data_IF_635933454055
#
_entry.id   IF_635933454055
#
_cell.length_a   1.000
_cell.length_b   1.000
_cell.length_c   1.000
_cell.angle_alpha   90.00
_cell.angle_beta   90.00
_cell.angle_gamma   90.00
#
_symmetry.space_group_name_H-M   'P 1'
#
loop_
_entity.id
_entity.type
_entity.pdbx_description
1 polymer ?
#
# COMPACT_ATOMS: atom_id res chain seq x y z
N UNK A 1 -9.54 23.76 -3.62
CA UNK A 1 -10.03 22.90 -3.13
C UNK A 1 -9.29 22.17 -3.30
N UNK A 2 -9.33 21.06 -2.39
CA UNK A 2 -8.20 19.83 -2.61
C UNK A 2 -9.11 18.31 -2.38
N UNK A 3 -8.24 17.41 -3.26
CA UNK A 3 -8.81 16.71 -3.69
C UNK A 3 -7.77 14.81 -3.35
N UNK A 4 -8.98 14.47 -2.63
CA UNK A 4 -9.09 13.06 -1.82
C UNK A 4 -9.23 11.46 -2.59
N UNK A 5 -8.71 10.51 -2.63
CA UNK A 5 -8.80 9.42 -2.88
C UNK A 5 -8.95 8.44 -1.65
N UNK A 6 -9.53 7.45 -1.85
CA UNK A 6 -9.16 6.72 -0.04
C UNK A 6 -9.93 4.97 -0.97
N UNK A 7 -8.64 4.00 -1.04
CA UNK A 7 -9.13 2.53 -0.93
C UNK A 7 -9.26 2.00 0.08
N UNK A 8 -10.16 0.84 0.23
CA UNK A 8 -10.51 0.06 1.33
C UNK A 8 -9.30 -0.99 1.31
N UNK A 9 -9.19 -1.53 2.24
CA UNK A 9 -8.57 -3.24 2.09
C UNK A 9 -9.46 -4.34 1.87
N UNK A 10 -8.90 -5.18 1.50
CA UNK A 10 -10.30 -6.04 1.08
C UNK A 10 -9.60 -7.54 0.40
N UNK A 11 -8.68 -7.53 0.48
CA UNK A 11 -7.62 -8.76 0.01
C UNK A 11 -7.78 -8.98 -1.49
N UNK A 12 -8.44 -10.54 -2.41
CA UNK A 12 -8.34 -10.17 -3.34
C UNK A 12 -9.73 -9.51 -4.19
N UNK A 13 -10.18 -8.61 -2.89
CA UNK A 13 -11.62 -8.23 -3.49
C UNK A 13 -11.28 -6.72 -4.17
N UNK A 14 -9.56 -6.29 -3.45
CA UNK A 14 -9.40 -5.22 -4.26
C UNK A 14 -8.91 -5.04 -5.06
N UNK A 15 -9.54 -6.03 -6.37
CA UNK A 15 -9.70 -6.52 -7.81
C UNK A 15 -10.99 -5.31 -8.03
N UNK A 16 -12.14 -5.21 -7.50
CA UNK A 16 -13.35 -4.31 -7.73
C UNK A 16 -12.77 -2.90 -7.64
N UNK A 17 -12.21 -2.12 -6.62
CA UNK A 17 -11.22 -0.85 -7.04
C UNK A 17 -10.77 -0.78 -7.79
N UNK A 18 -10.12 -1.46 -8.02
CA UNK A 18 -8.68 -1.65 -8.84
C UNK A 18 -9.43 -1.47 -10.42
N UNK A 19 -10.58 -2.36 -11.21
CA UNK A 19 -11.26 -2.19 -11.86
C UNK A 19 -11.54 -1.01 -12.42
N UNK A 20 -12.58 -0.41 -11.09
CA UNK A 20 -12.92 1.22 -10.94
C UNK A 20 -11.82 2.08 -10.98
N UNK A 21 -10.68 1.99 -10.55
CA UNK A 21 -9.99 3.18 -11.22
C UNK A 21 -9.36 2.72 -12.66
N UNK A 22 -8.99 1.81 -12.82
CA UNK A 22 -8.99 1.62 -14.37
C UNK A 22 -9.44 2.34 -15.33
N UNK A 23 -11.13 2.02 -15.14
CA UNK A 23 -11.97 2.77 -15.95
C UNK A 23 -12.39 4.77 -15.17
N UNK A 24 -11.71 4.61 -13.95
CA UNK A 24 -11.86 6.04 -13.77
C UNK A 24 -10.40 6.94 -14.60
N UNK A 25 -9.58 6.12 -14.77
CA UNK A 25 -7.80 7.33 -15.14
C UNK A 25 -8.24 7.00 -16.59
N UNK A 26 -9.20 6.24 -17.24
CA UNK A 26 -9.58 6.37 -18.95
C UNK A 26 -10.01 7.55 -19.35
N UNK A 27 -11.22 7.87 -18.45
CA UNK A 27 -11.99 9.51 -18.46
C UNK A 27 -11.17 10.65 -18.31
N UNK A 28 -10.15 10.85 -17.69
CA UNK A 28 -8.68 12.10 -18.10
C UNK A 28 -7.95 11.48 -19.45
N UNK A 29 -7.54 10.41 -19.27
CA UNK A 29 -6.85 10.59 -20.42
C UNK A 29 -7.64 10.40 -22.09
N UNK A 30 -8.99 10.74 -22.21
CA UNK A 30 -9.78 10.84 -23.01
C UNK A 30 -9.72 12.44 -23.08
N UNK A 31 -9.53 12.96 -22.43
CA UNK A 31 -9.94 14.49 -22.10
C UNK A 31 -8.85 15.20 -22.21
N UNK A 32 -7.83 14.65 -21.43
CA UNK A 32 -6.06 15.54 -21.43
C UNK A 32 -5.19 15.07 -22.17
N UNK A 33 -5.69 13.85 -22.75
CA UNK A 33 -4.53 13.32 -23.29
C UNK A 33 -3.52 11.78 -22.57
N UNK A 34 -3.16 11.00 -23.30
CA UNK A 34 -2.76 9.57 -23.34
C UNK A 34 -1.79 9.14 -21.60
N UNK A 35 -1.11 10.41 -21.54
CA UNK A 35 -0.13 10.55 -20.18
C UNK A 35 -1.08 10.81 -18.89
N UNK A 36 -2.48 11.05 -18.56
CA UNK A 36 -2.78 11.51 -18.01
C UNK A 36 -2.69 10.42 -16.77
N UNK A 37 -2.45 10.46 -15.80
CA UNK A 37 -2.65 9.44 -14.45
C UNK A 37 -3.49 10.00 -13.31
N UNK A 38 -4.08 9.15 -12.17
CA UNK A 38 -4.85 9.15 -11.75
C UNK A 38 -3.79 10.31 -10.23
N UNK A 39 -2.29 10.29 -10.36
CA UNK A 39 -1.35 10.69 -9.13
C UNK A 39 -1.73 12.34 -9.81
N UNK A 40 -1.99 12.98 -10.86
CA UNK A 40 -1.86 14.00 -11.20
C UNK A 40 -3.49 14.89 -10.86
N UNK A 41 -4.33 14.53 -10.80
CA UNK A 41 -5.90 15.07 -10.53
C UNK A 41 -6.08 14.84 -8.54
N UNK A 42 -5.53 13.69 -8.28
CA UNK A 42 -5.55 13.89 -6.28
C UNK A 42 -4.32 14.12 -5.69
N UNK A 43 -4.57 15.05 -4.70
CA UNK A 43 -4.01 15.96 -3.85
C UNK A 43 -3.25 15.15 -2.78
N UNK A 44 -4.54 14.00 -2.25
CA UNK A 44 -4.24 12.88 -1.56
C UNK A 44 -4.53 11.40 -2.08
N UNK A 45 -3.71 10.46 -1.83
CA UNK A 45 -4.00 8.87 -2.27
C UNK A 45 -3.93 7.96 -0.81
N UNK A 46 -4.60 7.53 -0.92
CA UNK A 46 -4.89 6.56 0.69
C UNK A 46 -5.42 5.22 0.35
N UNK A 47 -4.81 4.14 1.06
CA UNK A 47 -5.23 3.10 0.87
C UNK A 47 -4.89 2.14 1.87
N UNK A 48 -5.96 0.89 2.20
CA UNK A 48 -5.41 -0.16 2.86
C UNK A 48 -5.25 -1.32 2.61
N UNK A 49 -4.17 -2.36 3.25
CA UNK A 49 -3.77 -3.43 2.20
C UNK A 49 -3.72 -3.39 1.23
N UNK A 50 -4.48 -4.35 0.17
CA UNK A 50 -4.56 -4.41 -1.26
C UNK A 50 -4.51 -2.45 -1.47
N UNK A 51 -5.86 -1.90 -0.92
CA UNK A 51 -6.12 -0.01 -1.27
C UNK A 51 -4.56 0.37 -1.32
N UNK A 52 -3.98 0.00 -0.24
CA UNK A 52 -2.68 0.82 0.08
C UNK A 52 -1.80 0.21 -1.05
N UNK A 53 -1.37 -0.80 -1.34
CA UNK A 53 -0.59 -1.41 -2.14
C UNK A 53 -1.03 -0.44 -3.74
N UNK A 54 -2.10 -0.33 -4.41
CA UNK A 54 -2.39 0.50 -4.93
C UNK A 54 -2.07 2.14 -4.98
N UNK A 55 -2.34 2.14 -3.62
CA UNK A 55 -2.23 3.55 -3.54
C UNK A 55 -0.51 4.21 -3.93
N UNK A 56 0.58 3.34 -3.14
CA UNK A 56 1.61 3.54 -3.47
C UNK A 56 1.99 3.22 -4.78
N UNK A 57 1.25 1.87 -5.27
CA UNK A 57 1.88 1.95 -7.55
C UNK A 57 1.68 3.19 -8.19
N UNK A 58 -0.13 3.37 -7.46
CA UNK A 58 -0.16 4.73 -8.39
C UNK A 58 0.83 6.13 -8.07
N UNK A 59 1.46 6.12 -7.58
CA UNK A 59 1.92 7.37 -7.10
C UNK A 59 3.68 7.37 -6.89
N UNK A 60 3.99 6.07 -7.16
CA UNK A 60 5.94 5.62 -7.07
C UNK A 60 5.91 6.31 -8.55
N UNK A 61 7.22 7.35 -8.46
CA UNK A 61 7.28 7.97 -9.96
C UNK A 61 8.21 6.95 -10.91
N UNK A 62 8.49 7.24 -12.18
CA UNK A 62 9.24 6.49 -12.95
C UNK A 62 10.48 7.36 -12.95
N UNK A 63 11.50 7.30 -13.71
CA UNK A 63 12.42 8.08 -13.99
C UNK A 63 12.14 9.54 -15.01
N UNK A 64 11.07 9.59 -15.32
CA UNK A 64 11.07 10.84 -16.00
C UNK A 64 9.95 11.50 -14.69
N UNK A 65 9.79 11.22 -13.57
CA UNK A 65 8.83 11.57 -12.86
C UNK A 65 7.22 11.85 -12.58
N UNK A 66 6.93 10.44 -13.34
CA UNK A 66 5.20 9.96 -13.98
C UNK A 66 5.40 9.15 -13.18
N UNK A 67 3.92 8.87 -13.40
CA UNK A 67 3.50 7.12 -12.44
C UNK A 67 4.53 6.40 -13.13
N UNK A 68 4.38 5.50 -12.60
CA UNK A 68 5.31 4.12 -13.16
C UNK A 68 4.18 3.34 -13.76
N UNK A 69 3.32 3.14 -13.25
CA UNK A 69 2.24 2.89 -13.81
C UNK A 69 0.60 3.10 -13.85
N UNK A 70 -0.27 2.79 -14.96
CA UNK A 70 -1.39 2.89 -15.23
C UNK A 70 -2.01 1.90 -14.29
N UNK A 71 -3.76 2.40 -13.70
CA UNK A 71 -4.30 1.64 -12.85
C UNK A 71 -4.80 0.25 -13.24
N UNK A 72 -4.72 0.14 -15.05
CA UNK A 72 -5.15 -0.94 -14.93
C UNK A 72 -4.22 -1.78 -14.92
N UNK A 73 -2.69 -1.36 -15.30
CA UNK A 73 -1.70 -2.63 -15.47
C UNK A 73 -1.34 -2.81 -13.90
N UNK A 74 -1.84 -2.26 -12.69
CA UNK A 74 -1.46 -2.98 -11.73
C UNK A 74 -2.50 -4.06 -11.66
N UNK A 75 -3.53 -4.07 -11.36
CA UNK A 75 -4.51 -4.80 -11.82
C UNK A 75 -4.27 -6.21 -12.58
N UNK A 76 -3.65 -5.94 -13.53
CA UNK A 76 -3.72 -6.59 -14.95
C UNK A 76 -2.41 -7.47 -13.97
N UNK A 77 -1.42 -6.77 -13.25
CA UNK A 77 -0.17 -7.79 -12.90
C UNK A 77 -1.06 -8.73 -11.55
N UNK A 78 -1.81 -8.30 -10.88
CA UNK A 78 -2.19 -8.48 -9.57
C UNK A 78 -2.92 -9.83 -9.84
N UNK A 79 -3.60 -10.08 -10.76
CA UNK A 79 -4.73 -10.89 -11.18
C UNK A 79 -3.81 -12.11 -11.76
N UNK A 80 -3.22 -11.60 -12.87
CA UNK A 80 -2.13 -12.62 -13.18
C UNK A 80 -1.07 -13.86 -12.05
N UNK A 81 -1.39 -12.97 -11.00
CA UNK A 81 -0.43 -12.84 -9.56
C UNK A 81 -0.95 -13.88 -8.43
N UNK A 82 -2.26 -13.60 -8.36
CA UNK A 82 -3.09 -13.70 -7.10
C UNK A 82 -2.95 -15.11 -6.90
N UNK A 83 -3.20 -16.34 -7.92
CA UNK A 83 -2.69 -17.45 -7.86
C UNK A 83 -1.86 -17.87 -7.10
N UNK A 84 -0.35 -17.36 -7.65
CA UNK A 84 0.80 -17.69 -6.62
C UNK A 84 0.89 -17.11 -5.34
N UNK A 85 0.15 -15.58 -5.13
CA UNK A 85 -0.05 -14.75 -3.67
C UNK A 85 -1.08 -15.94 -3.04
N UNK A 86 -2.24 -16.45 -3.08
CA UNK A 86 -2.89 -17.18 -2.75
C UNK A 86 -3.54 -18.68 -3.42
N UNK A 87 -2.15 -19.67 -3.03
CA UNK A 87 -2.10 -20.58 -3.73
C UNK A 87 -3.64 -21.52 -3.11
N UNK A 88 -4.39 -22.03 -3.67
CA UNK A 88 -5.14 -22.59 -3.43
C UNK A 88 -4.37 -24.16 -3.65
N UNK A 89 -4.22 -25.08 -2.05
CA UNK A 89 -4.16 -26.03 -1.63
C UNK A 89 -5.45 -27.05 -2.17
N UNK A 90 -5.31 -28.02 -2.97
CA UNK A 90 -6.07 -28.51 -3.73
C UNK A 90 -7.35 -29.32 -2.68
N UNK A 91 -8.01 -29.29 -3.00
CA UNK A 91 -9.64 -29.82 -2.62
C UNK A 91 -8.93 -31.32 -2.03
N UNK A 92 -8.17 -31.76 -0.78
CA UNK A 92 -8.34 -32.55 -0.08
C UNK A 92 -8.92 -32.63 1.27
N UNK A 93 -10.16 -32.48 1.25
CA UNK A 93 -11.22 -32.66 2.65
C UNK A 93 -10.37 -33.40 3.70
N UNK A 94 -10.41 -33.09 4.94
CA UNK A 94 -9.23 -33.21 6.20
C UNK A 94 -7.81 -32.75 5.88
N UNK A 95 -7.67 -31.70 6.42
CA UNK A 95 -6.58 -31.18 7.47
C UNK A 95 -7.50 -30.06 8.38
N UNK A 96 -7.95 -31.05 9.34
CA UNK A 96 -8.52 -29.88 10.28
C UNK A 96 -7.55 -29.01 11.04
N UNK A 97 -7.91 -28.12 11.65
CA UNK A 97 -8.12 -27.29 12.68
C UNK A 97 -6.70 -26.85 13.04
N UNK A 98 -5.40 -27.59 12.94
CA UNK A 98 -4.34 -27.82 13.39
C UNK A 98 -3.27 -26.97 12.80
N UNK A 99 -3.79 -27.12 11.16
CA UNK A 99 -2.48 -25.85 10.80
C UNK A 99 -2.71 -24.95 10.85
N UNK A 100 -3.69 -24.14 11.31
CA UNK A 100 -3.75 -22.89 11.95
C UNK A 100 -3.01 -22.28 12.98
N UNK A 101 -2.60 -23.58 13.79
CA UNK A 101 -2.08 -23.32 15.05
C UNK A 101 -0.38 -23.16 14.94
N UNK A 102 0.24 -23.68 13.24
CA UNK A 102 1.59 -23.51 13.17
C UNK A 102 2.42 -22.55 12.33
N UNK A 103 1.18 -20.78 12.00
CA UNK A 103 1.80 -20.02 11.48
C UNK A 103 1.15 -19.67 10.45
N UNK A 104 1.27 -18.69 9.37
CA UNK A 104 0.18 -18.04 8.55
C UNK A 104 0.08 -18.95 7.54
N UNK A 105 -1.51 -18.65 7.11
CA UNK A 105 -1.98 -19.71 5.76
C UNK A 105 -1.10 -19.49 5.12
N UNK A 106 -0.28 -18.77 4.23
CA UNK A 106 0.62 -18.60 3.32
C UNK A 106 1.66 -17.25 3.98
N UNK A 107 2.90 -17.93 3.27
CA UNK A 107 4.30 -17.70 3.53
C UNK A 107 4.38 -15.86 3.28
N UNK A 108 4.25 -15.89 2.50
CA UNK A 108 4.51 -14.39 2.06
C UNK A 108 5.32 -14.07 1.15
N UNK A 109 6.24 -15.06 0.78
CA UNK A 109 7.64 -14.91 0.07
C UNK A 109 7.34 -14.43 -1.49
N UNK A 110 6.47 -14.91 -2.01
CA UNK A 110 6.15 -14.79 -3.21
C UNK A 110 5.61 -13.55 -3.30
N UNK A 111 4.67 -12.92 -2.41
CA UNK A 111 4.11 -11.28 -2.13
C UNK A 111 5.15 -10.38 -2.24
N UNK A 112 5.84 -10.34 -1.23
CA UNK A 112 7.16 -9.75 -0.80
C UNK A 112 8.19 -9.69 -2.00
N UNK A 113 8.86 -10.73 -2.79
CA UNK A 113 9.59 -10.71 -3.70
C UNK A 113 9.17 -10.37 -5.18
N UNK A 114 7.53 -9.86 -5.13
CA UNK A 114 6.77 -9.37 -6.40
C UNK A 114 7.10 -7.48 -5.62
N UNK A 115 6.28 -7.65 -5.13
CA UNK A 115 6.91 -5.99 -4.59
C UNK A 115 7.90 -5.38 -4.41
N UNK A 116 8.94 -6.10 -3.89
CA UNK A 116 10.18 -5.66 -3.65
C UNK A 116 10.77 -5.29 -5.25
N UNK A 117 10.32 -6.08 -6.47
CA UNK A 117 10.59 -6.20 -7.87
C UNK A 117 10.58 -5.10 -8.80
N UNK A 118 9.12 -5.11 -8.20
CA UNK A 118 7.82 -3.46 -8.96
C UNK A 118 8.50 -2.36 -8.25
N UNK A 119 8.93 -2.17 -6.61
CA UNK A 119 8.61 -0.70 -5.99
C UNK A 119 10.36 -0.63 -5.57
N UNK A 120 10.67 -1.29 -5.92
CA UNK A 120 12.74 -1.68 -5.51
C UNK A 120 12.87 -0.61 -4.34
N UNK A 121 13.78 0.11 -4.30
CA UNK A 121 14.12 0.79 -3.63
C UNK A 121 13.48 2.36 -3.33
N UNK A 122 12.24 2.75 -3.93
CA UNK A 122 11.51 3.53 -4.08
C UNK A 122 11.12 4.17 -2.28
N UNK A 123 11.29 5.36 -2.53
CA UNK A 123 11.07 5.44 -0.68
C UNK A 123 9.56 6.62 -0.64
N UNK A 124 8.95 6.94 0.56
CA UNK A 124 7.54 7.11 0.80
C UNK A 124 8.00 8.99 -0.13
N UNK A 125 9.13 9.41 0.54
CA UNK A 125 9.55 11.32 0.35
C UNK A 125 9.46 11.22 -1.25
N UNK A 126 9.58 10.23 -2.26
CA UNK A 126 9.95 9.90 -3.43
C UNK A 126 7.94 10.42 -4.56
N UNK A 127 7.29 9.59 -3.62
CA UNK A 127 5.72 9.32 -3.96
C UNK A 127 5.50 10.68 -4.98
N UNK A 128 4.83 10.72 -6.06
CA UNK A 128 4.33 12.03 -6.78
C UNK A 128 2.98 13.13 -6.41
N UNK A 129 2.53 12.33 -5.29
CA UNK A 129 1.63 13.21 -4.79
C UNK A 129 1.07 12.61 -2.97
N UNK A 130 0.73 13.23 -1.79
CA UNK A 130 0.77 12.95 -0.78
C UNK A 130 0.13 11.50 -0.90
N UNK A 131 0.88 10.28 -0.05
CA UNK A 131 0.24 9.43 -0.06
C UNK A 131 -0.19 9.00 1.77
N UNK A 132 -1.36 8.69 1.83
CA UNK A 132 -1.52 8.14 3.60
C UNK A 132 -1.38 6.09 3.42
N UNK A 133 -1.06 5.41 4.06
CA UNK A 133 -1.16 4.15 4.47
C UNK A 133 -0.85 3.66 5.66
N UNK A 134 -2.52 3.55 6.22
CA UNK A 134 -2.02 2.79 7.81
C UNK A 134 -1.64 1.34 7.42
N UNK A 135 -0.99 1.30 8.90
CA UNK A 135 -0.49 -0.18 9.15
C UNK A 135 -0.38 -0.86 10.80
N UNK A 136 -0.44 -1.69 11.79
CA UNK A 136 -0.33 -1.36 12.87
C UNK A 136 1.14 -2.08 13.61
N UNK A 137 1.59 -1.36 14.06
CA UNK A 137 2.59 -2.25 15.31
C UNK A 137 2.40 -3.08 16.22
N UNK A 138 2.56 -4.04 16.59
CA UNK A 138 2.44 -5.20 17.17
C UNK A 138 3.52 -5.26 18.69
N UNK A 139 4.36 -4.65 18.38
CA UNK A 139 5.94 -4.21 19.44
C UNK A 139 5.11 -2.81 20.37
N UNK A 140 4.80 -2.00 19.73
CA UNK A 140 3.98 -0.85 20.46
C UNK A 140 2.97 -1.10 20.88
N UNK A 141 1.76 -1.51 20.09
CA UNK A 141 0.39 -2.05 20.30
C UNK A 141 0.21 -0.63 19.63
N UNK A 142 0.31 0.06 18.58
CA UNK A 142 -0.79 1.36 18.10
C UNK A 142 -0.61 1.25 16.61
N UNK A 143 -1.40 1.72 15.61
CA UNK A 143 -1.73 2.33 14.83
C UNK A 143 -0.10 3.02 14.22
N UNK A 144 0.20 2.82 12.98
CA UNK A 144 1.45 3.35 12.22
C UNK A 144 0.67 4.06 10.93
N UNK A 145 0.95 5.24 10.86
CA UNK A 145 0.17 5.60 9.43
C UNK A 145 1.33 6.67 8.91
N UNK A 146 1.72 5.68 7.47
CA UNK A 146 2.77 6.09 6.94
C UNK A 146 2.34 7.05 5.86
N UNK A 147 3.14 8.02 5.74
CA UNK A 147 2.77 9.61 5.08
C UNK A 147 3.70 9.93 4.18
N UNK A 148 3.64 10.62 3.12
CA UNK A 148 4.77 11.03 2.31
C UNK A 148 4.61 12.39 2.91
N UNK A 149 4.64 13.49 3.72
CA UNK A 149 4.78 14.58 4.02
C UNK A 149 5.45 14.05 5.60
N UNK A 150 4.72 12.98 6.59
CA UNK A 150 5.65 12.45 7.50
C UNK A 150 7.40 12.15 6.96
N UNK A 151 7.08 11.32 6.14
CA UNK A 151 8.41 10.73 5.42
C UNK A 151 9.42 12.12 4.91
N UNK A 152 9.04 13.19 4.44
CA UNK A 152 10.08 13.96 4.03
C UNK A 152 10.37 14.86 5.48
N UNK A 153 9.29 14.96 6.51
CA UNK A 153 9.75 15.98 7.78
C UNK A 153 10.49 15.00 8.63
N UNK A 154 10.78 13.87 8.90
CA UNK A 154 11.03 12.58 9.65
C UNK A 154 12.27 11.96 8.84
N UNK A 155 13.13 11.63 8.61
CA UNK A 155 14.06 10.43 7.54
C UNK A 155 14.05 9.35 8.06
N UNK A 156 14.03 8.68 9.52
CA UNK A 156 13.32 7.43 9.83
C UNK A 156 12.14 6.81 9.75
N UNK A 157 11.02 7.64 9.17
CA UNK A 157 9.59 7.78 8.67
C UNK A 157 9.95 7.40 6.98
N UNK A 158 10.82 7.68 6.55
CA UNK A 158 10.97 7.73 5.01
C UNK A 158 11.30 6.26 4.96
N UNK A 159 10.25 5.07 4.70
CA UNK A 159 10.42 3.79 4.72
C UNK A 159 10.22 3.56 3.11
N UNK A 160 11.11 2.46 2.61
CA UNK A 160 10.47 2.06 1.55
C UNK A 160 8.95 1.46 0.76
N UNK A 161 8.80 1.69 -0.12
CA UNK A 161 7.58 1.78 -0.37
C UNK A 161 7.11 0.45 -0.19
N UNK A 162 8.13 -0.66 -0.93
CA UNK A 162 7.91 -2.06 -0.73
C UNK A 162 7.86 -2.11 0.94
N UNK A 163 8.64 -1.89 1.87
CA UNK A 163 8.14 -2.12 3.10
C UNK A 163 6.37 -1.76 3.45
N UNK A 164 6.37 -0.63 3.46
CA UNK A 164 5.12 -0.02 3.42
C UNK A 164 3.90 -0.67 3.17
N UNK A 165 4.11 -1.55 1.74
CA UNK A 165 3.12 -2.24 0.75
C UNK A 165 3.16 -3.72 1.44
N UNK A 166 4.35 -4.31 2.05
CA UNK A 166 4.17 -5.25 2.60
C UNK A 166 3.46 -5.67 3.87
N UNK A 167 3.92 -4.34 5.04
CA UNK A 167 3.42 -4.21 5.91
C UNK A 167 1.71 -4.09 5.75
N UNK A 168 0.78 -3.07 5.08
CA UNK A 168 0.18 -2.98 5.40
C UNK A 168 -0.92 -4.02 4.69
N UNK A 169 -0.45 -4.95 4.24
CA UNK A 169 -0.90 -6.30 3.70
C UNK A 169 -0.93 -7.46 4.17
N UNK A 170 -0.15 -7.06 5.62
CA UNK A 170 0.33 -8.16 6.43
C UNK A 170 -0.99 -8.90 7.34
N UNK A 171 -2.03 -9.34 6.68
CA UNK A 171 -3.16 -9.79 7.20
C UNK A 171 -2.82 -10.72 8.58
N UNK A 172 -3.11 -10.78 9.58
CA UNK A 172 -3.29 -11.26 10.72
C UNK A 172 -3.68 -12.94 10.06
N UNK A 173 -3.55 -14.17 10.47
CA UNK A 173 -3.71 -15.65 10.10
C UNK A 173 -3.81 -16.19 8.42
N UNK A 174 -3.55 -15.17 7.83
CA UNK A 174 -3.06 -15.16 6.35
C UNK A 174 -1.63 -15.08 5.71
N UNK A 175 -1.21 -14.05 6.30
CA UNK A 175 0.51 -13.35 5.58
C UNK A 175 1.24 -13.22 7.26
N UNK A 176 2.63 -13.32 7.40
CA UNK A 176 3.48 -13.22 8.04
C UNK A 176 3.65 -11.73 8.50
N UNK A 177 3.86 -11.08 9.54
CA UNK A 177 3.83 -9.76 10.23
C UNK A 177 5.22 -9.33 9.61
N UNK A 178 5.69 -7.97 9.13
CA UNK A 178 6.51 -7.08 8.50
C UNK A 178 7.60 -6.90 9.31
N UNK A 179 8.93 -7.14 9.37
CA UNK A 179 10.08 -6.62 10.31
C UNK A 179 10.86 -5.71 8.91
N UNK A 180 11.20 -4.55 9.55
CA UNK A 180 12.39 -4.10 8.93
C UNK A 180 12.91 -2.37 9.61
N UNK A 181 14.05 -1.80 9.97
CA UNK A 181 14.29 -0.78 10.46
C UNK A 181 14.54 0.01 9.27
N UNK A 182 14.50 1.64 9.57
CA UNK A 182 15.20 2.64 8.99
C UNK A 182 16.13 3.27 9.86
N UNK A 183 17.28 4.49 9.57
CA UNK A 183 17.77 4.73 9.91
C UNK A 183 18.08 6.52 9.16
N UNK A 184 18.21 7.56 10.36
CA UNK A 184 18.98 8.67 10.11
C UNK A 184 20.70 8.97 9.70
N UNK A 185 20.98 9.60 9.86
CA UNK A 185 22.20 10.17 9.10
C UNK A 185 22.59 10.33 10.63
N UNK A 186 22.36 10.27 11.37
CA UNK A 186 22.96 10.48 12.97
C UNK A 186 22.84 9.12 13.46
N UNK A 187 22.59 8.32 12.78
CA UNK A 187 22.29 6.82 13.22
C UNK A 187 21.18 6.20 13.78
N UNK A 188 20.27 7.04 14.42
CA UNK A 188 19.03 7.10 14.62
C UNK A 188 18.25 5.70 14.24
N UNK A 189 18.01 4.54 14.99
CA UNK A 189 17.59 3.94 14.52
C UNK A 189 15.95 3.38 14.65
N UNK A 190 15.16 2.94 13.43
CA UNK A 190 13.72 2.96 13.88
C UNK A 190 13.50 1.20 13.67
N UNK A 191 12.50 0.95 14.56
CA UNK A 191 12.13 -0.46 13.88
C UNK A 191 10.32 -0.45 13.95
N UNK A 192 9.77 -1.77 12.90
CA UNK A 192 8.97 -1.55 12.49
C UNK A 192 8.56 -3.04 12.68
N UNK A 193 7.27 -3.29 13.71
CA UNK A 193 6.75 -4.69 13.70
C UNK A 193 5.28 -4.58 13.24
N UNK A 194 5.05 -5.09 12.34
CA UNK A 194 4.05 -4.03 11.28
C UNK A 194 3.14 -5.52 10.85
N UNK A 195 1.87 -5.48 10.90
CA UNK A 195 0.68 -5.97 10.72
C UNK A 195 -0.30 -5.26 9.94
N UNK A 196 -1.05 -6.14 8.91
CA UNK A 196 -1.93 -4.90 8.42
C UNK A 196 -2.74 -4.09 8.77
N UNK A 197 -3.04 -2.96 7.36
CA UNK A 197 -3.57 -1.66 8.28
C UNK A 197 -5.66 -1.87 8.67
N UNK A 198 -5.55 -2.72 8.11
CA UNK A 198 -6.69 -3.04 8.61
C UNK A 198 -7.29 -3.41 10.12
N UNK A 199 -6.37 -3.60 10.87
CA UNK A 199 -6.80 -3.80 12.23
C UNK A 199 -6.40 -2.01 12.39
N UNK A 200 -6.13 -1.15 12.34
CA UNK A 200 -6.10 -0.09 12.37
C UNK A 200 -7.66 0.51 12.09
N UNK A 201 -7.73 0.71 10.72
CA UNK A 201 -8.59 1.19 9.84
C UNK A 201 -8.79 0.67 8.25
N UNK A 202 -9.80 -0.38 8.00
CA UNK A 202 -9.73 -0.98 7.18
C UNK A 202 -10.45 -0.08 5.66
N UNK A 203 -10.86 1.00 6.00
CA UNK A 203 -11.26 2.55 5.49
C UNK A 203 -10.77 3.56 5.70
N UNK A 204 -9.33 3.93 5.06
CA UNK A 204 -8.41 4.86 5.64
C UNK A 204 -9.35 6.30 5.41
N UNK A 205 -10.58 6.61 4.81
CA UNK A 205 -11.35 7.76 4.76
C UNK A 205 -10.61 8.68 5.82
N UNK A 206 -11.31 8.65 7.18
CA UNK A 206 -11.12 9.25 8.29
C UNK A 206 -9.82 9.71 8.49
N UNK A 207 -8.87 8.82 8.91
CA UNK A 207 -7.45 8.74 9.01
C UNK A 207 -6.88 10.04 7.99
N UNK A 208 -7.12 9.77 6.38
CA UNK A 208 -6.84 10.73 5.19
C UNK A 208 -7.38 11.47 5.34
N UNK A 209 -8.88 12.25 5.67
CA UNK A 209 -9.32 13.19 5.71
C UNK A 209 -8.92 14.27 7.21
N UNK A 210 -8.53 13.57 8.43
CA UNK A 210 -7.52 14.35 9.12
C UNK A 210 -6.49 14.74 8.33
N UNK A 211 -5.36 13.93 7.99
CA UNK A 211 -3.93 14.08 7.33
C UNK A 211 -4.15 15.69 6.39
N UNK A 212 -5.41 15.12 5.49
CA UNK A 212 -5.56 16.88 4.27
C UNK A 212 -5.85 17.63 4.98
N UNK A 213 -6.75 17.66 5.76
CA UNK A 213 -6.91 19.10 6.80
C UNK A 213 -5.82 19.66 7.41
N UNK A 214 -4.82 18.87 8.36
CA UNK A 214 -3.43 19.09 8.68
C UNK A 214 -2.81 19.82 7.52
N UNK A 215 -2.71 19.34 6.19
CA UNK A 215 -1.51 19.40 5.24
C UNK A 215 -2.28 20.72 4.99
N UNK A 216 -3.52 21.04 4.63
CA UNK A 216 -3.90 22.28 3.90
C UNK A 216 -4.34 23.36 4.26
N UNK A 217 -4.50 23.36 6.19
CA UNK A 217 -5.35 24.15 6.90
C UNK A 217 -4.52 25.53 7.06
N UNK A 218 -3.23 25.34 6.87
CA UNK A 218 -2.27 26.14 7.03
C UNK A 218 -1.87 27.10 5.94
N UNK A 219 -2.70 26.92 4.59
CA UNK A 219 -2.72 27.33 3.39
C UNK A 219 -3.56 28.38 3.32
#
# INVERSE_FOLDING_TARGET
>A
MVTVLSIDGGGIRGIIPGTLLGCLESQPQELDGPNARIADYFDVIAGTSLGGMLATMLTAPNKDNRSMYEAKEIIGFYLKRCPKIFPQKGSKYFRGSLASLMGPKYSGKYLRRMINQELRDITLNQTLTNVVVPAFDIRFFQPVIFSTTEAKADTPKNSRLADVCISTSAAPTFLPAHYFETKDSSGKTRRFNLIDGGVAANNPVSITQRQAIYLYSEK
#
